data_IF_196251793888
#
_entry.id   IF_196251793888
#
_cell.length_a   1.000
_cell.length_b   1.000
_cell.length_c   1.000
_cell.angle_alpha   90.00
_cell.angle_beta   90.00
_cell.angle_gamma   90.00
#
_symmetry.space_group_name_H-M   'P 1'
#
loop_
_entity.id
_entity.type
_entity.pdbx_description
1 polymer ?
#
# COMPACT_ATOMS: atom_id res chain seq x y z
N UNK A 1 -4.57 31.80 44.07
CA UNK A 1 -3.86 31.16 43.46
C UNK A 1 -2.65 30.45 42.51
N UNK A 2 -2.60 29.25 43.19
CA UNK A 2 -1.58 28.04 42.77
C UNK A 2 -2.71 27.30 42.04
N UNK A 3 -3.81 27.52 42.18
CA UNK A 3 -4.52 26.62 41.00
C UNK A 3 -4.97 26.84 39.84
N UNK A 4 -4.89 28.53 40.00
CA UNK A 4 -5.26 29.44 38.56
C UNK A 4 -3.59 29.28 37.69
N UNK A 5 -2.62 29.18 38.21
CA UNK A 5 -1.29 28.49 37.99
C UNK A 5 -1.28 27.43 37.18
N UNK A 6 -1.44 26.17 37.90
CA UNK A 6 -1.58 24.94 37.31
C UNK A 6 -2.39 24.88 35.64
N UNK A 7 -3.93 25.53 36.39
CA UNK A 7 -4.88 25.11 34.98
C UNK A 7 -3.76 25.94 33.73
N UNK A 8 -3.23 27.20 34.07
CA UNK A 8 -3.20 28.00 32.27
C UNK A 8 -1.73 27.00 32.21
N UNK A 9 -0.95 26.47 33.28
CA UNK A 9 -0.04 25.30 32.55
C UNK A 9 -0.49 24.19 31.62
N UNK A 10 -1.69 23.64 32.10
CA UNK A 10 -2.62 22.61 31.53
C UNK A 10 -2.86 22.91 30.05
N UNK A 11 -3.54 23.92 30.28
CA UNK A 11 -4.01 24.53 28.64
C UNK A 11 -3.04 24.98 27.57
N UNK A 12 -1.86 25.76 28.12
CA UNK A 12 -0.60 25.61 27.71
C UNK A 12 -0.11 24.51 26.97
N UNK A 13 0.54 23.17 27.83
CA UNK A 13 0.40 22.21 27.58
C UNK A 13 -0.41 21.40 26.08
N UNK A 14 -1.31 21.85 26.48
CA UNK A 14 -2.69 21.29 25.28
C UNK A 14 -2.30 22.41 24.12
N UNK A 15 -1.93 23.48 24.19
CA UNK A 15 -2.22 24.33 23.20
C UNK A 15 -0.99 24.42 22.05
N UNK A 16 0.33 23.22 23.19
CA UNK A 16 1.72 23.34 22.34
C UNK A 16 2.11 21.56 21.69
N UNK A 17 0.89 20.74 22.15
CA UNK A 17 0.56 20.01 21.20
C UNK A 17 -0.13 19.97 19.85
N UNK A 18 0.50 20.63 19.13
CA UNK A 18 -0.30 20.55 17.16
C UNK A 18 0.05 19.19 17.26
N UNK A 19 -1.15 18.20 16.89
CA UNK A 19 -1.42 17.09 16.51
C UNK A 19 -0.24 16.96 15.82
N UNK A 20 1.22 15.72 15.73
CA UNK A 20 1.55 15.63 15.25
C UNK A 20 1.28 14.18 14.69
N UNK A 21 0.59 15.14 13.15
CA UNK A 21 0.09 14.70 12.27
C UNK A 21 1.49 13.93 11.50
N UNK A 22 1.94 12.81 12.25
CA UNK A 22 3.19 12.05 11.78
C UNK A 22 2.59 11.41 10.66
N UNK A 23 2.64 11.72 9.40
CA UNK A 23 2.57 11.27 7.92
C UNK A 23 2.95 9.92 8.01
N UNK A 24 2.41 8.95 7.92
CA UNK A 24 2.75 7.36 8.04
C UNK A 24 2.57 7.18 6.29
N UNK A 25 4.29 7.02 5.74
CA UNK A 25 4.55 7.31 4.53
C UNK A 25 3.40 7.95 3.12
N UNK A 26 3.82 7.26 2.15
CA UNK A 26 3.02 7.63 0.87
C UNK A 26 2.56 6.22 0.36
N UNK A 27 1.75 6.09 -0.45
CA UNK A 27 1.40 5.41 -1.46
C UNK A 27 0.52 6.10 -2.63
N UNK A 28 1.35 6.09 -3.87
CA UNK A 28 0.57 6.82 -4.89
C UNK A 28 0.63 5.69 -6.34
N UNK A 29 -0.09 6.15 -6.93
CA UNK A 29 -0.04 5.07 -7.76
C UNK A 29 -0.97 5.67 -9.43
N UNK A 30 -0.49 5.02 -10.39
CA UNK A 30 -1.09 5.29 -12.03
C UNK A 30 -1.25 3.75 -12.32
N UNK A 31 -2.81 4.06 -13.58
CA UNK A 31 -3.21 3.02 -14.11
C UNK A 31 -2.99 3.11 -15.34
N UNK A 32 -2.60 2.10 -15.84
CA UNK A 32 -2.29 1.64 -17.19
C UNK A 32 -3.42 0.37 -18.27
N UNK A 33 -4.37 1.09 -19.33
CA UNK A 33 -5.04 -0.13 -19.35
C UNK A 33 -4.58 -0.19 -21.27
N UNK A 34 -4.24 -1.68 -20.64
CA UNK A 34 -3.65 -2.71 -22.24
C UNK A 34 -5.27 -3.28 -23.22
N UNK A 35 -5.42 -2.61 -24.35
CA UNK A 35 -6.49 -3.64 -24.74
C UNK A 35 -5.99 -4.64 -25.61
N UNK A 36 -6.22 -5.74 -25.35
CA UNK A 36 -5.02 -6.65 -25.66
C UNK A 36 -6.35 -8.03 -26.46
N UNK A 37 -7.11 -7.06 -27.78
CA UNK A 37 -7.95 -7.83 -28.45
C UNK A 37 -9.83 -7.32 -27.43
N UNK A 38 -10.41 -7.36 -28.08
CA UNK A 38 -12.26 -7.29 -27.56
C UNK A 38 -12.66 -7.92 -26.19
N UNK A 39 -11.96 -8.65 -25.92
CA UNK A 39 -12.81 -9.44 -24.63
C UNK A 39 -11.76 -9.53 -23.47
N UNK A 40 -10.20 -9.43 -23.31
CA UNK A 40 -9.30 -9.57 -22.10
C UNK A 40 -8.90 -8.31 -21.93
N UNK A 41 -9.32 -7.46 -21.63
CA UNK A 41 -8.43 -6.13 -20.89
C UNK A 41 -7.20 -6.64 -19.85
N UNK A 42 -5.98 -6.12 -20.07
CA UNK A 42 -5.14 -6.19 -19.18
C UNK A 42 -4.86 -4.63 -18.74
N UNK A 43 -4.80 -4.87 -17.52
CA UNK A 43 -4.67 -3.48 -16.57
C UNK A 43 -3.43 -3.37 -15.61
N UNK A 44 -2.49 -2.29 -15.98
CA UNK A 44 -1.63 -2.71 -15.03
C UNK A 44 -1.77 -1.23 -13.79
N UNK A 45 -1.59 -1.77 -12.83
CA UNK A 45 -1.47 -0.62 -11.54
C UNK A 45 0.05 -0.66 -11.22
N UNK A 46 0.54 0.71 -11.32
CA UNK A 46 2.12 1.04 -10.67
C UNK A 46 1.73 1.73 -9.44
N UNK A 47 2.22 1.53 -8.24
CA UNK A 47 2.42 1.99 -7.13
C UNK A 47 3.49 2.57 -6.88
N UNK A 48 3.79 3.75 -6.61
CA UNK A 48 4.61 3.96 -5.51
C UNK A 48 4.96 4.26 -4.18
N UNK A 49 5.31 3.22 -3.29
CA UNK A 49 5.26 3.40 -2.25
C UNK A 49 6.71 3.91 -1.36
N UNK A 50 6.32 4.92 -0.19
CA UNK A 50 7.33 5.35 0.45
C UNK A 50 7.12 5.06 1.82
N UNK A 51 8.18 4.79 2.69
CA UNK A 51 7.67 4.20 3.73
C UNK A 51 7.58 6.30 4.73
N UNK A 52 6.87 6.06 5.98
CA UNK A 52 7.33 7.68 6.62
C UNK A 52 9.04 7.84 6.65
N UNK A 53 9.06 9.06 7.32
CA UNK A 53 10.64 9.77 7.10
C UNK A 53 11.10 9.66 8.16
N UNK A 54 11.97 9.52 8.66
CA UNK A 54 12.94 10.05 10.05
C UNK A 54 12.19 11.36 10.49
N UNK A 55 11.75 10.81 11.43
CA UNK A 55 11.21 12.26 12.08
C UNK A 55 9.30 12.08 12.06
N UNK A 56 9.29 10.99 11.46
CA UNK A 56 8.32 10.26 11.55
C UNK A 56 7.68 9.83 13.24
N UNK A 57 8.18 9.76 14.21
CA UNK A 57 8.07 9.14 15.19
C UNK A 57 7.96 7.32 15.00
N UNK A 58 6.32 6.84 15.63
CA UNK A 58 6.51 5.26 15.33
C UNK A 58 5.73 5.04 14.16
N UNK A 59 5.79 5.95 12.96
CA UNK A 59 5.59 5.80 11.48
C UNK A 59 6.87 5.83 10.72
N UNK A 60 7.87 6.17 11.26
CA UNK A 60 9.24 6.64 10.54
C UNK A 60 9.46 5.14 9.42
N UNK A 61 9.17 3.96 9.17
CA UNK A 61 9.13 3.11 8.68
C UNK A 61 8.23 2.29 8.04
N UNK A 62 6.68 3.02 8.11
CA UNK A 62 5.21 2.38 7.89
C UNK A 62 4.99 2.91 6.55
N UNK A 63 4.55 2.02 5.97
CA UNK A 63 3.69 2.52 4.82
C UNK A 63 2.00 2.25 4.99
N UNK A 64 1.74 3.60 4.77
CA UNK A 64 0.39 3.33 5.09
C UNK A 64 -0.75 2.27 4.17
N UNK A 65 -1.54 1.88 5.00
CA UNK A 65 -2.74 1.06 4.63
C UNK A 65 -3.36 1.59 3.02
N UNK A 66 -3.61 1.34 1.53
CA UNK A 66 -3.78 2.36 1.09
C UNK A 66 -4.96 1.55 0.07
N UNK A 67 -6.36 2.05 -0.13
CA UNK A 67 -7.20 1.62 -1.32
C UNK A 67 -6.84 2.32 -2.28
N UNK A 68 -6.53 1.25 -3.25
CA UNK A 68 -6.41 1.50 -4.50
C UNK A 68 -6.96 2.00 -5.53
N UNK A 69 -8.00 1.96 -5.46
CA UNK A 69 -9.57 2.80 -6.54
C UNK A 69 -9.51 3.89 -5.70
N UNK A 70 -9.06 5.06 -4.70
CA UNK A 70 -9.07 5.96 -4.47
C UNK A 70 -8.09 6.76 -4.64
N UNK A 71 -7.02 6.17 -5.31
CA UNK A 71 -5.43 6.82 -5.62
C UNK A 71 -5.99 8.13 -6.59
N UNK A 72 -5.34 8.80 -7.11
CA UNK A 72 -5.68 9.81 -8.23
C UNK A 72 -5.64 9.14 -9.55
N UNK A 73 -6.81 8.83 -10.49
CA UNK A 73 -6.93 8.34 -11.75
C UNK A 73 -7.51 6.82 -11.46
N UNK A 74 -7.14 6.39 -10.43
CA UNK A 74 -8.07 5.17 -10.37
C UNK A 74 -9.40 5.05 -9.72
N UNK A 75 -10.17 4.28 -10.65
CA UNK A 75 -11.68 4.51 -10.40
C UNK A 75 -11.98 2.65 -9.90
N UNK A 76 -13.10 2.89 -8.95
CA UNK A 76 -13.51 1.36 -8.38
C UNK A 76 -13.91 0.67 -9.98
N UNK A 77 -14.96 1.42 -10.91
CA UNK A 77 -15.15 0.71 -12.04
C UNK A 77 -13.82 -0.03 -13.13
N UNK A 78 -12.36 0.91 -13.12
CA UNK A 78 -11.48 0.14 -13.81
C UNK A 78 -10.97 -1.31 -13.21
N UNK A 79 -11.54 -1.69 -11.96
CA UNK A 79 -11.30 -2.59 -11.32
C UNK A 79 -12.13 -3.72 -11.34
N UNK A 80 -13.02 -3.21 -11.05
CA UNK A 80 -14.34 -4.45 -10.99
C UNK A 80 -14.54 -5.48 -11.92
N UNK A 81 -14.73 -6.70 -11.87
CA UNK A 81 -14.97 -7.56 -12.77
C UNK A 81 -13.61 -7.94 -13.44
N UNK A 82 -12.33 -7.61 -12.96
CA UNK A 82 -10.97 -8.00 -13.49
C UNK A 82 -10.26 -8.99 -12.17
N UNK A 83 -9.48 -9.69 -12.10
CA UNK A 83 -8.33 -10.80 -11.53
C UNK A 83 -7.02 -10.27 -11.23
N UNK A 84 -6.47 -10.35 -10.78
CA UNK A 84 -5.09 -9.97 -9.95
C UNK A 84 -4.67 -11.25 -10.15
N UNK A 85 -3.57 -10.98 -11.44
CA UNK A 85 -2.96 -12.12 -12.55
C UNK A 85 -1.08 -12.77 -11.63
N UNK A 86 -0.76 -11.12 -11.40
CA UNK A 86 0.65 -11.55 -11.05
C UNK A 86 0.90 -10.33 -9.83
N UNK A 87 1.85 -9.69 -9.57
CA UNK A 87 2.66 -8.88 -8.76
C UNK A 87 4.08 -8.74 -8.81
N UNK A 88 4.50 -7.22 -9.32
CA UNK A 88 6.26 -7.30 -9.64
C UNK A 88 6.44 -6.42 -8.73
N UNK A 89 7.34 -6.72 -7.79
CA UNK A 89 8.01 -5.95 -6.60
C UNK A 89 9.36 -5.42 -7.21
N UNK A 90 9.74 -4.43 -7.02
CA UNK A 90 10.82 -3.49 -7.50
C UNK A 90 11.71 -2.49 -6.48
N UNK A 91 12.31 -2.77 -5.60
CA UNK A 91 12.72 -1.72 -5.02
C UNK A 91 13.59 -0.29 -5.47
N UNK A 92 13.20 0.51 -4.71
CA UNK A 92 14.28 2.00 -5.11
C UNK A 92 15.43 1.88 -4.11
N UNK A 93 15.71 2.82 -4.62
CA UNK A 93 17.50 3.51 -3.95
C UNK A 93 17.26 2.50 -2.84
N UNK A 94 16.45 3.02 -1.87
CA UNK A 94 16.71 2.84 -0.32
C UNK A 94 15.10 1.81 -0.44
N UNK A 95 15.21 0.47 -0.60
CA UNK A 95 14.56 -0.12 -0.41
C UNK A 95 13.88 -0.49 0.76
N UNK A 96 12.85 -1.52 0.95
CA UNK A 96 12.80 -1.82 2.30
C UNK A 96 13.08 -2.61 2.80
N UNK A 97 13.17 -3.34 4.20
CA UNK A 97 13.49 -4.26 4.80
C UNK A 97 13.50 -5.51 3.87
N UNK A 98 14.62 -6.28 4.28
CA UNK A 98 14.40 -7.90 3.23
C UNK A 98 13.50 -8.69 3.99
N UNK A 99 12.66 -9.44 2.78
CA UNK A 99 11.53 -9.97 2.90
C UNK A 99 10.29 -9.64 3.70
N UNK A 100 10.42 -8.46 3.32
CA UNK A 100 8.88 -7.35 3.71
C UNK A 100 7.62 -8.22 3.21
N UNK A 101 6.62 -8.39 3.96
CA UNK A 101 5.19 -9.17 3.60
C UNK A 101 4.56 -7.91 2.67
N UNK A 102 3.89 -8.38 1.66
CA UNK A 102 2.69 -7.88 0.88
C UNK A 102 1.14 -8.13 1.17
N UNK A 103 -0.13 -7.99 1.43
CA UNK A 103 -1.45 -8.06 1.73
C UNK A 103 -1.89 -7.25 0.45
N UNK A 104 -2.53 -7.70 -0.35
CA UNK A 104 -3.81 -7.08 -1.12
C UNK A 104 -5.12 -7.59 -0.59
N UNK A 105 -5.98 -7.08 0.54
CA UNK A 105 -7.15 -7.45 0.76
C UNK A 105 -8.52 -6.86 -0.35
N UNK A 106 -9.59 -7.59 -0.48
CA UNK A 106 -10.56 -7.06 -0.95
C UNK A 106 -11.93 -6.57 -0.24
N UNK A 107 -12.51 -5.89 -0.72
CA UNK A 107 -13.89 -5.06 0.30
C UNK A 107 -14.30 -5.96 1.08
N UNK A 108 -14.13 -7.43 1.47
CA UNK A 108 -14.48 -8.16 2.75
C UNK A 108 -12.98 -8.18 3.40
N UNK A 109 -11.70 -7.56 3.08
CA UNK A 109 -11.12 -8.11 3.56
C UNK A 109 -10.33 -9.36 3.48
N UNK A 110 -10.56 -10.15 3.05
CA UNK A 110 -9.84 -11.74 2.14
C UNK A 110 -8.65 -11.31 1.31
N UNK A 111 -7.73 -12.16 1.98
CA UNK A 111 -6.47 -11.81 1.19
C UNK A 111 -6.27 -12.29 -0.26
N UNK A 112 -6.17 -11.62 -1.43
CA UNK A 112 -6.26 -11.86 -2.57
C UNK A 112 -5.07 -12.56 -3.26
N UNK A 113 -4.08 -12.78 -2.41
CA UNK A 113 -2.64 -13.51 -2.29
C UNK A 113 -2.53 -14.69 -2.25
N UNK A 114 -3.40 -15.16 -1.14
CA UNK A 114 -3.54 -16.45 -0.48
C UNK A 114 -2.28 -17.12 -0.01
N UNK A 115 -1.39 -15.81 0.49
CA UNK A 115 -0.37 -15.84 1.17
C UNK A 115 0.89 -16.12 0.26
N UNK A 116 0.84 -15.90 -1.00
CA UNK A 116 1.77 -15.66 -1.94
C UNK A 116 2.87 -14.19 -2.05
N UNK A 117 1.98 -13.13 -0.82
CA UNK A 117 2.56 -12.18 -0.60
C UNK A 117 3.99 -12.00 0.56
N UNK A 118 4.07 -13.16 1.32
CA UNK A 118 4.64 -13.41 2.14
C UNK A 118 6.26 -13.30 1.79
N UNK A 119 6.95 -12.32 2.43
CA UNK A 119 8.51 -12.23 1.91
C UNK A 119 8.85 -11.90 0.46
N UNK A 120 7.94 -10.88 -0.21
CA UNK A 120 8.54 -10.86 -1.59
C UNK A 120 9.04 -9.40 -1.33
N UNK A 121 8.96 -8.47 -0.52
CA UNK A 121 9.08 -6.81 -0.83
C UNK A 121 10.85 -6.57 -0.34
N UNK A 122 11.80 -6.79 -1.01
CA UNK A 122 12.92 -6.59 -0.87
C UNK A 122 13.66 -5.51 -1.03
N UNK A 123 14.91 -5.49 -0.35
CA UNK A 123 16.22 -4.20 0.04
C UNK A 123 16.66 -4.23 -1.79
N UNK A 124 16.74 -5.09 -2.43
CA UNK A 124 17.82 -5.19 -3.58
C UNK A 124 17.65 -5.87 -4.78
N UNK A 125 16.22 -6.97 -4.61
CA UNK A 125 15.80 -8.05 -5.45
C UNK A 125 14.57 -7.58 -5.51
N UNK A 126 14.67 -7.62 -7.27
CA UNK A 126 12.96 -7.16 -7.97
C UNK A 126 12.45 -8.60 -7.83
N UNK A 127 10.97 -8.97 -7.34
CA UNK A 127 10.83 -10.41 -7.13
C UNK A 127 9.26 -10.39 -7.92
N UNK A 128 8.81 -11.42 -8.26
CA UNK A 128 7.31 -11.63 -8.90
C UNK A 128 7.12 -12.77 -8.48
N UNK A 129 5.45 -12.93 -8.39
CA UNK A 129 4.65 -13.88 -7.90
C UNK A 129 3.14 -13.93 -8.56
N UNK A 130 3.04 -14.75 -8.75
CA UNK A 130 1.45 -15.25 -9.35
C UNK A 130 0.68 -15.26 -8.50
N UNK A 131 -0.56 -14.50 -8.32
CA UNK A 131 -1.70 -14.56 -7.51
C UNK A 131 -2.55 -15.46 -7.89
N UNK A 132 -2.57 -16.10 -6.85
CA UNK A 132 -3.45 -17.17 -6.81
C UNK A 132 -3.76 -18.06 -8.12
N UNK A 133 -2.95 -19.07 -8.30
CA UNK A 133 -2.64 -19.90 -9.84
C UNK A 133 -3.74 -20.63 -10.25
N UNK A 134 -4.73 -21.10 -9.53
CA UNK A 134 -5.46 -22.33 -9.76
C UNK A 134 -6.99 -22.97 -9.36
N UNK A 135 -7.48 -22.16 -8.11
CA UNK A 135 -8.68 -22.62 -7.74
C UNK A 135 -9.57 -21.98 -7.15
N UNK A 136 -9.06 -20.09 -6.78
CA UNK A 136 -9.80 -19.63 -6.42
C UNK A 136 -9.66 -18.14 -6.57
N UNK A 137 -9.55 -18.08 -7.85
CA UNK A 137 -9.35 -16.49 -8.20
C UNK A 137 -10.76 -15.69 -7.88
N UNK A 138 -10.01 -14.49 -7.10
CA UNK A 138 -10.94 -13.74 -6.25
C UNK A 138 -11.49 -12.46 -7.35
N UNK A 139 -12.78 -12.70 -7.47
CA UNK A 139 -13.37 -11.40 -8.45
C UNK A 139 -13.29 -10.40 -7.71
N UNK A 140 -12.61 -9.09 -8.59
CA UNK A 140 -12.71 -7.59 -7.72
C UNK A 140 -13.83 -7.30 -7.98
N UNK A 141 -14.91 -6.75 -6.68
CA UNK A 141 -16.03 -6.56 -6.16
C UNK A 141 -16.27 -4.65 -6.33
N UNK A 142 -15.37 -4.70 -5.26
CA UNK A 142 -15.18 -3.46 -4.75
C UNK A 142 -13.65 -3.19 -4.48
N UNK A 143 -13.24 -2.31 -3.20
CA UNK A 143 -12.57 -1.98 -3.42
C UNK A 143 -11.08 -2.76 -3.06
N UNK A 144 -9.86 -2.72 -3.05
CA UNK A 144 -8.84 -3.34 -3.00
C UNK A 144 -8.15 -2.25 -2.48
N UNK A 145 -7.24 -2.78 -1.56
CA UNK A 145 -6.27 -2.24 -0.35
C UNK A 145 -5.09 -3.03 -0.57
N UNK A 146 -4.03 -2.38 -0.26
CA UNK A 146 -2.50 -3.03 -0.24
C UNK A 146 -1.89 -2.25 0.77
N UNK A 147 -1.22 -3.30 1.65
CA UNK A 147 -0.55 -3.40 2.88
C UNK A 147 0.80 -3.67 2.75
N UNK A 148 1.78 -3.06 2.75
CA UNK A 148 2.96 -3.73 3.46
C UNK A 148 3.50 -3.77 4.83
N UNK A 149 3.96 -4.58 5.45
CA UNK A 149 4.19 -4.94 6.74
C UNK A 149 6.29 -5.62 6.85
N UNK A 150 6.32 -5.43 7.99
CA UNK A 150 7.64 -6.04 8.36
C UNK A 150 9.09 -5.05 8.13
N UNK A 151 8.67 -4.13 7.38
CA UNK A 151 9.77 -2.71 7.56
C UNK A 151 9.71 -2.22 8.18
N UNK A 152 11.53 -2.25 8.52
CA UNK A 152 11.69 -1.05 9.76
C UNK A 152 13.02 -0.33 9.22
N UNK A 153 12.90 0.07 7.70
CA UNK A 153 13.82 1.11 7.40
C UNK A 153 12.90 2.22 6.84
N UNK A 154 13.38 3.54 7.68
CA UNK A 154 13.24 4.67 6.73
C UNK A 154 12.85 5.38 5.93
N UNK A 155 12.29 6.01 5.15
CA UNK A 155 11.94 6.48 3.77
C UNK A 155 12.05 5.61 2.72
N UNK A 156 11.91 4.19 3.25
CA UNK A 156 12.25 3.49 2.44
C UNK A 156 11.12 3.00 1.10
N UNK A 157 11.52 3.18 -0.32
CA UNK A 157 10.90 3.25 -1.41
C UNK A 157 10.88 2.29 -2.03
N UNK A 158 9.61 1.82 -2.83
CA UNK A 158 9.36 0.40 -3.80
C UNK A 158 8.40 0.63 -4.67
N UNK A 159 8.62 -0.07 -5.68
CA UNK A 159 6.82 -0.08 -6.66
C UNK A 159 6.83 -1.24 -6.61
N UNK A 160 5.50 -1.05 -6.32
CA UNK A 160 4.28 -2.33 -6.86
C UNK A 160 3.72 -2.24 -8.20
N UNK A 161 4.09 -3.27 -9.17
CA UNK A 161 2.95 -3.39 -10.09
C UNK A 161 2.10 -4.42 -10.04
N UNK A 162 0.75 -4.19 -9.71
CA UNK A 162 -0.32 -4.98 -10.36
C UNK A 162 -0.66 -5.74 -11.39
N UNK A 163 -0.53 -6.44 -11.97
CA UNK A 163 -0.82 -6.86 -13.28
C UNK A 163 -2.74 -7.78 -13.32
N UNK A 164 -3.81 -6.99 -13.14
CA UNK A 164 -5.13 -7.31 -13.49
C UNK A 164 -5.60 -7.77 -14.53
N UNK A 165 -5.80 -9.08 -15.00
CA UNK A 165 -6.82 -9.52 -15.85
C UNK A 165 -8.43 -9.45 -16.41
N UNK A 166 -8.79 -9.39 -16.91
CA UNK A 166 -9.97 -9.56 -17.43
C UNK A 166 -10.95 -11.01 -17.56
N UNK A 167 -11.91 -11.68 -17.07
CA UNK A 167 -12.17 -12.83 -16.90
C UNK A 167 -13.16 -12.95 -18.09
#
# INVERSE_FOLDING_TARGET
MKTLKVFLVAIILMAIMPSLLFAAGTITGTIERINTSKSKPLVIITLTCTAGAVGDGADAHLFPATVVNTLSGISAYDLRGLKLYSIVTVPGTTGPTDNSDLTITDRYGIDTLAAAGANIVDNATSNRVVANPDTAAVIITGNLTVNITGNIVDSAVTTIILELVGI
#
